data_IF_227995189651
#
_entry.id   IF_227995189651
#
_cell.length_a   1.000
_cell.length_b   1.000
_cell.length_c   1.000
_cell.angle_alpha   90.00
_cell.angle_beta   90.00
_cell.angle_gamma   90.00
#
_symmetry.space_group_name_H-M   'P 1'
#
loop_
_entity.id
_entity.type
_entity.pdbx_description
1 polymer ?
#
# COMPACT_ATOMS: atom_id res chain seq x y z
N UNK A 1 -32.92 11.99 -4.30
CA UNK A 1 -31.03 11.25 -3.82
C UNK A 1 -30.69 12.74 -3.21
N UNK A 2 -30.75 13.20 -1.61
CA UNK A 2 -29.90 14.05 -1.01
C UNK A 2 -28.91 13.74 -1.47
N UNK A 3 -28.02 14.53 -1.75
CA UNK A 3 -26.47 14.40 -1.70
C UNK A 3 -25.73 14.42 -0.34
N UNK A 4 -24.90 13.71 -0.03
CA UNK A 4 -23.70 13.63 1.24
C UNK A 4 -23.42 15.05 1.14
N UNK A 5 -23.93 15.80 2.96
CA UNK A 5 -22.96 17.25 3.03
C UNK A 5 -21.61 16.78 2.66
N UNK A 6 -21.10 18.02 1.61
CA UNK A 6 -19.41 18.19 1.70
C UNK A 6 -19.06 18.85 3.34
N UNK A 7 -18.44 18.20 4.07
CA UNK A 7 -17.80 18.77 5.20
C UNK A 7 -16.22 19.62 4.89
N UNK A 8 -16.91 20.92 4.56
CA UNK A 8 -16.03 22.19 3.86
C UNK A 8 -15.01 22.64 5.48
N UNK A 9 -15.27 22.00 6.43
CA UNK A 9 -14.53 22.36 8.03
C UNK A 9 -12.98 22.83 7.79
N UNK A 10 -12.55 22.09 7.09
CA UNK A 10 -11.23 22.56 6.90
C UNK A 10 -10.47 23.60 6.44
N UNK A 11 -11.86 24.23 5.45
CA UNK A 11 -11.24 25.93 4.81
C UNK A 11 -11.09 26.62 5.51
N UNK A 12 -10.21 27.25 5.81
CA UNK A 12 -9.69 28.39 6.27
C UNK A 12 -10.41 29.60 5.59
N UNK A 13 -11.05 30.45 6.17
CA UNK A 13 -11.12 31.78 5.47
C UNK A 13 -10.70 32.72 6.18
N UNK A 14 -10.37 33.84 4.84
CA UNK A 14 -9.58 35.13 5.71
C UNK A 14 -11.12 35.80 6.18
N UNK A 15 -10.43 37.50 6.84
CA UNK A 15 -11.72 37.87 7.31
C UNK A 15 -12.51 38.59 6.34
N UNK A 16 -11.98 38.51 5.24
CA UNK A 16 -12.78 39.12 4.42
C UNK A 16 -13.87 38.16 3.12
N UNK A 17 -13.58 36.68 4.50
CA UNK A 17 -14.74 35.79 3.68
C UNK A 17 -13.78 34.92 2.41
N UNK A 18 -12.62 35.66 1.80
CA UNK A 18 -12.03 34.78 0.98
C UNK A 18 -11.56 33.68 1.48
N UNK A 19 -10.94 32.72 0.27
CA UNK A 19 -10.63 31.24 0.35
C UNK A 19 -8.61 31.76 0.58
N UNK A 20 -8.20 31.19 2.15
CA UNK A 20 -6.96 32.01 2.49
C UNK A 20 -5.80 30.93 1.40
N UNK A 21 -5.54 31.66 0.62
CA UNK A 21 -4.57 30.77 -0.24
C UNK A 21 -3.68 29.65 0.67
N UNK A 22 -3.49 28.68 0.51
CA UNK A 22 -2.33 27.99 1.07
C UNK A 22 -0.98 28.53 0.95
N UNK A 23 -0.42 29.02 1.40
CA UNK A 23 1.05 29.72 1.33
C UNK A 23 1.65 28.48 0.71
N UNK A 24 2.38 28.32 -0.42
CA UNK A 24 2.90 26.93 -0.80
C UNK A 24 4.23 27.37 -0.33
N UNK A 25 4.45 27.22 1.13
CA UNK A 25 5.71 26.62 1.43
C UNK A 25 6.24 25.20 1.51
N UNK A 26 7.30 25.64 0.28
CA UNK A 26 7.76 24.51 -0.50
C UNK A 26 8.14 23.76 0.87
N UNK A 27 7.58 22.07 0.94
CA UNK A 27 8.02 21.13 1.54
C UNK A 27 8.83 20.44 1.35
N UNK A 28 9.83 19.83 2.59
CA UNK A 28 10.18 18.87 2.33
C UNK A 28 10.64 17.27 2.63
N UNK A 29 10.23 16.38 2.31
CA UNK A 29 9.69 14.77 2.37
C UNK A 29 11.26 14.00 2.98
N UNK A 30 10.91 13.33 4.00
CA UNK A 30 12.01 12.41 4.42
C UNK A 30 11.40 11.10 3.40
N UNK A 31 12.43 10.50 2.98
CA UNK A 31 12.33 8.88 2.65
C UNK A 31 12.43 7.46 3.10
N UNK A 32 12.07 6.90 3.15
CA UNK A 32 12.56 5.96 3.77
C UNK A 32 13.75 4.77 3.89
N UNK A 33 14.22 5.33 2.55
CA UNK A 33 15.63 5.28 2.50
C UNK A 33 16.41 6.05 3.02
N UNK A 34 16.29 7.25 4.00
CA UNK A 34 17.23 8.34 4.60
C UNK A 34 17.37 9.32 3.26
N UNK A 35 16.78 9.18 2.14
CA UNK A 35 16.63 10.26 0.90
C UNK A 35 15.91 11.67 1.50
N UNK A 36 15.85 12.69 0.74
CA UNK A 36 15.20 14.15 1.11
C UNK A 36 14.69 14.35 -0.29
N UNK A 37 12.98 14.36 -0.26
CA UNK A 37 12.93 14.95 -1.97
C UNK A 37 12.06 16.58 -1.54
N UNK A 38 11.97 17.59 -2.61
CA UNK A 38 11.84 18.50 -2.58
C UNK A 38 10.35 18.39 -2.98
N UNK A 39 9.36 19.29 -2.69
CA UNK A 39 8.17 19.85 -3.81
C UNK A 39 8.61 20.40 -5.27
N UNK A 40 9.92 21.36 -5.93
CA UNK A 40 10.84 21.60 -6.81
C UNK A 40 10.99 20.24 -7.54
N UNK A 41 11.51 19.34 -6.86
CA UNK A 41 11.56 18.03 -7.03
C UNK A 41 10.90 17.14 -7.78
N UNK A 42 9.85 16.94 -6.92
CA UNK A 42 8.14 16.00 -7.45
C UNK A 42 8.00 16.94 -9.15
N UNK A 43 7.66 18.25 -9.07
CA UNK A 43 7.22 19.17 -9.97
C UNK A 43 8.18 19.08 -11.57
N UNK A 44 9.11 19.17 -11.28
CA UNK A 44 10.86 18.60 -11.80
C UNK A 44 10.07 17.23 -12.22
N UNK A 45 10.11 16.19 -11.64
CA UNK A 45 9.81 15.22 -12.49
C UNK A 45 8.48 15.20 -12.79
N UNK A 46 7.24 15.50 -12.43
CA UNK A 46 5.99 15.89 -13.02
C UNK A 46 6.07 16.12 -14.59
N UNK A 47 6.70 17.20 -14.60
CA UNK A 47 6.49 17.62 -15.64
C UNK A 47 7.85 17.57 -17.20
N UNK A 48 8.80 16.23 -16.40
CA UNK A 48 9.73 15.59 -17.40
C UNK A 48 8.42 14.56 -18.01
N UNK A 49 7.62 14.14 -16.79
CA UNK A 49 6.95 12.81 -17.28
C UNK A 49 6.03 13.16 -18.15
N UNK A 50 5.04 14.05 -18.35
CA UNK A 50 4.30 14.79 -18.78
C UNK A 50 4.77 14.80 -20.07
N UNK A 51 6.10 15.65 -20.37
CA UNK A 51 6.94 15.71 -21.97
C UNK A 51 7.47 14.39 -22.45
N UNK A 52 7.42 13.48 -21.62
CA UNK A 52 7.64 11.95 -22.17
C UNK A 52 9.17 12.01 -22.18
N UNK A 53 9.36 12.65 -21.39
CA UNK A 53 11.68 13.26 -21.43
C UNK A 53 11.81 12.59 -20.07
N UNK A 54 10.94 12.07 -19.06
CA UNK A 54 11.44 11.40 -17.67
C UNK A 54 12.36 10.01 -18.20
N UNK A 55 13.27 10.15 -17.79
CA UNK A 55 14.48 8.76 -17.67
C UNK A 55 14.21 7.62 -16.20
N UNK A 56 13.05 8.01 -15.40
CA UNK A 56 13.24 7.14 -14.19
C UNK A 56 12.11 5.74 -14.41
N UNK A 57 12.25 4.90 -13.81
CA UNK A 57 12.24 3.75 -13.88
C UNK A 57 10.55 3.04 -12.84
N UNK A 58 9.88 3.00 -13.61
CA UNK A 58 8.51 2.62 -13.05
C UNK A 58 8.60 0.94 -12.55
N UNK A 59 8.98 0.81 -11.33
CA UNK A 59 8.24 -0.22 -10.85
C UNK A 59 6.98 -0.54 -11.21
N UNK A 60 6.96 -1.88 -11.84
CA UNK A 60 5.47 -2.12 -12.03
C UNK A 60 4.89 -2.93 -11.19
N UNK A 61 4.02 -2.03 -9.54
CA UNK A 61 3.88 -2.36 -8.71
C UNK A 61 2.36 -3.24 -8.89
N UNK A 62 2.56 -4.88 -9.04
CA UNK A 62 1.34 -5.65 -9.37
C UNK A 62 0.38 -5.39 -8.60
N UNK A 63 -0.27 -5.02 -9.16
CA UNK A 63 -1.91 -4.79 -8.31
C UNK A 63 -2.04 -5.92 -8.26
N UNK A 64 -2.13 -6.65 -6.81
CA UNK A 64 -3.11 -8.06 -6.29
C UNK A 64 -1.94 -8.49 -5.77
N UNK A 65 -2.31 -9.86 -4.96
CA UNK A 65 -2.11 -10.37 -3.68
C UNK A 65 -0.27 -11.24 -4.48
N UNK A 66 0.72 -11.13 -3.79
CA UNK A 66 1.57 -11.24 -4.28
C UNK A 66 1.25 -12.92 -5.02
N UNK A 67 2.62 -13.41 -6.17
CA UNK A 67 2.12 -15.56 -5.98
C UNK A 67 2.53 -15.89 -5.19
N UNK A 68 1.90 -16.73 -4.61
CA UNK A 68 2.42 -17.54 -3.21
C UNK A 68 3.31 -18.35 -3.76
N UNK A 69 3.20 -19.10 -4.92
CA UNK A 69 4.10 -20.72 -5.77
C UNK A 69 4.11 -19.86 -7.54
N UNK A 70 5.51 -20.37 -7.60
CA UNK A 70 5.43 -20.22 -9.18
C UNK A 70 4.66 -21.00 -9.95
N UNK A 71 3.84 -21.76 -9.46
CA UNK A 71 3.15 -23.25 -9.58
C UNK A 71 1.43 -22.70 -9.16
N UNK A 72 0.49 -23.15 -10.30
CA UNK A 72 -0.79 -23.42 -9.61
C UNK A 72 -1.29 -23.96 -8.17
N UNK A 73 -1.55 -23.46 -7.72
CA UNK A 73 -1.99 -23.90 -6.20
C UNK A 73 -3.66 -24.27 -6.66
N UNK A 74 -3.60 -25.48 -5.79
CA UNK A 74 -4.71 -26.26 -5.45
C UNK A 74 -5.58 -26.38 -4.54
N UNK A 75 -6.76 -26.15 -4.11
CA UNK A 75 -7.39 -26.25 -2.73
C UNK A 75 -7.64 -27.73 -2.69
N UNK A 76 -7.13 -27.99 -1.44
CA UNK A 76 -7.56 -29.28 -0.68
C UNK A 76 -8.27 -29.09 0.37
N UNK A 77 -9.33 -29.13 0.51
CA UNK A 77 -9.67 -29.41 1.93
C UNK A 77 -10.17 -30.46 2.76
N UNK A 78 -9.28 -30.54 3.98
CA UNK A 78 -9.21 -31.52 5.06
C UNK A 78 -10.16 -30.99 6.17
N UNK A 79 -10.21 -32.02 7.37
CA UNK A 79 -10.76 -32.06 8.36
C UNK A 79 -9.68 -32.17 9.78
N UNK A 80 -9.97 -31.13 10.79
CA UNK A 80 -8.80 -31.66 11.24
C UNK A 80 -9.69 -31.75 12.94
N UNK A 81 -9.39 -32.49 13.80
CA UNK A 81 -9.93 -31.81 15.09
C UNK A 81 -9.36 -30.65 15.80
N UNK A 82 -10.58 -30.18 16.55
CA UNK A 82 -10.70 -28.77 16.96
C UNK A 82 -8.92 -28.33 18.05
N UNK A 83 -8.47 -29.31 18.94
CA UNK A 83 -7.01 -29.33 19.23
C UNK A 83 -6.30 -29.14 18.47
N UNK A 84 -6.24 -29.81 17.40
CA UNK A 84 -5.19 -29.55 16.57
C UNK A 84 -5.22 -28.46 15.76
N UNK A 85 -6.14 -27.66 15.22
CA UNK A 85 -6.05 -26.22 14.98
C UNK A 85 -5.69 -24.88 16.05
N UNK A 86 -5.81 -25.74 17.43
CA UNK A 86 -5.59 -24.71 18.04
C UNK A 86 -4.46 -24.71 18.57
N UNK A 87 -3.70 -25.92 18.25
CA UNK A 87 -2.20 -26.46 18.48
C UNK A 87 -1.06 -25.27 17.49
N UNK A 88 -1.95 -25.31 16.27
CA UNK A 88 -1.49 -24.77 14.91
C UNK A 88 -1.54 -23.49 15.39
N UNK A 89 -2.52 -23.07 15.41
CA UNK A 89 -2.64 -21.23 15.87
C UNK A 89 -1.83 -20.64 16.80
N UNK A 90 -1.41 -21.53 18.04
CA UNK A 90 -0.06 -21.40 19.02
C UNK A 90 0.88 -20.76 18.20
N UNK A 91 1.76 -21.62 17.11
CA UNK A 91 3.02 -21.50 16.65
C UNK A 91 3.03 -20.10 15.80
N UNK A 92 2.10 -19.42 15.69
CA UNK A 92 1.79 -17.98 15.56
C UNK A 92 2.33 -17.80 13.89
N UNK A 93 2.04 -18.81 12.82
CA UNK A 93 2.58 -19.01 11.61
C UNK A 93 0.88 -18.84 10.76
N UNK A 94 1.30 -18.56 9.74
CA UNK A 94 -0.26 -19.09 8.89
C UNK A 94 -0.67 -20.16 8.79
N UNK A 95 -1.70 -20.68 8.89
CA UNK A 95 -2.24 -22.04 8.89
C UNK A 95 -2.13 -22.84 8.04
N UNK A 96 -1.94 -21.98 6.62
CA UNK A 96 -1.73 -22.63 5.02
C UNK A 96 -0.15 -23.02 5.40
N UNK A 97 0.44 -21.88 5.76
CA UNK A 97 1.92 -22.15 5.94
C UNK A 97 2.81 -23.25 6.44
N UNK A 98 1.83 -23.67 7.54
CA UNK A 98 2.15 -24.50 8.28
C UNK A 98 2.33 -25.66 8.01
N UNK A 99 0.75 -26.31 7.15
CA UNK A 99 0.34 -27.06 6.76
C UNK A 99 1.74 -27.75 5.53
N UNK A 100 1.50 -26.09 4.51
CA UNK A 100 2.76 -27.02 3.45
C UNK A 100 4.07 -27.21 3.98
N UNK A 101 4.82 -26.55 4.79
CA UNK A 101 6.02 -26.91 5.68
C UNK A 101 5.85 -28.29 6.34
N UNK A 102 4.84 -28.94 7.16
CA UNK A 102 4.29 -29.93 7.55
C UNK A 102 4.24 -31.31 6.52
N UNK A 103 3.34 -30.86 5.32
CA UNK A 103 3.69 -31.63 4.17
C UNK A 103 4.85 -32.25 3.28
N UNK A 104 5.82 -30.49 3.18
CA UNK A 104 6.97 -30.81 2.37
C UNK A 104 8.12 -31.35 2.99
N UNK A 105 8.25 -31.55 4.55
CA UNK A 105 9.21 -32.45 5.06
C UNK A 105 8.76 -33.96 5.19
N UNK A 106 7.87 -34.43 5.03
CA UNK A 106 7.06 -35.80 5.28
C UNK A 106 7.52 -36.26 3.37
N UNK A 107 7.69 -35.37 2.55
CA UNK A 107 7.88 -36.11 1.14
C UNK A 107 9.41 -35.66 0.96
#
# INVERSE_FOLDING_TARGET
MAGLPRDDSAIKKDSDGNRVGIKEEMMEYKLAGGGTLTDEDIEREAAQYEAGTWEGHLEKIRVGRPAMAGEKLVSVTVRFPESMVKAIDKTGSNRSDYIRRAVANTL
#
